data_IF_162320163889
#
_entry.id   IF_162320163889
#
_cell.length_a   1.000
_cell.length_b   1.000
_cell.length_c   1.000
_cell.angle_alpha   90.00
_cell.angle_beta   90.00
_cell.angle_gamma   90.00
#
_symmetry.space_group_name_H-M   'P 1'
#
loop_
_entity.id
_entity.type
_entity.pdbx_description
1 polymer ?
#
# COMPACT_ATOMS: atom_id res chain seq x y z
N UNK A 1 30.41 25.06 43.46
CA UNK A 1 29.97 23.68 43.13
C UNK A 1 28.79 24.20 42.24
N UNK A 2 28.96 23.68 40.86
CA UNK A 2 28.66 24.07 39.86
C UNK A 2 28.80 22.77 38.95
N UNK A 3 27.98 21.52 38.73
CA UNK A 3 28.06 20.83 38.11
C UNK A 3 26.14 20.15 38.10
N UNK A 4 25.36 20.32 38.38
CA UNK A 4 23.90 19.55 38.72
C UNK A 4 22.92 20.26 37.67
N UNK A 5 23.11 21.26 36.67
CA UNK A 5 21.62 21.89 36.28
C UNK A 5 21.61 21.78 34.73
N UNK A 6 22.63 21.11 34.49
CA UNK A 6 22.59 21.22 32.87
C UNK A 6 21.98 19.87 32.50
N UNK A 7 21.64 18.49 33.41
CA UNK A 7 21.74 17.66 32.68
C UNK A 7 19.92 17.16 32.89
N UNK A 8 19.47 18.01 33.15
CA UNK A 8 17.94 17.96 33.41
C UNK A 8 16.99 18.21 32.27
N UNK A 9 17.72 19.11 31.56
CA UNK A 9 17.06 20.16 30.39
C UNK A 9 17.38 19.18 29.16
N UNK A 10 18.37 18.44 28.75
CA UNK A 10 18.52 17.60 27.85
C UNK A 10 17.57 16.86 27.67
N UNK A 11 16.81 16.00 28.63
CA UNK A 11 15.67 14.89 28.63
C UNK A 11 15.03 15.16 28.15
N UNK A 12 14.62 16.33 28.27
CA UNK A 12 13.13 17.22 28.09
C UNK A 12 12.94 17.47 26.38
N UNK A 13 14.06 17.20 25.68
CA UNK A 13 13.75 17.80 23.80
C UNK A 13 13.96 16.76 23.39
N UNK A 14 14.34 15.16 24.11
CA UNK A 14 14.46 13.98 23.05
C UNK A 14 13.04 13.18 22.92
N UNK A 15 12.16 13.84 23.86
CA UNK A 15 10.66 13.36 24.21
C UNK A 15 9.76 13.93 22.50
N UNK A 16 10.27 15.22 22.69
CA UNK A 16 9.24 15.36 21.39
C UNK A 16 9.84 15.33 19.67
N UNK A 17 10.32 14.36 19.22
CA UNK A 17 11.20 14.34 18.28
C UNK A 17 10.54 12.59 17.37
N UNK A 18 9.78 11.52 18.14
CA UNK A 18 9.42 10.48 17.62
C UNK A 18 7.81 10.52 18.23
N UNK A 19 7.52 11.61 17.56
CA UNK A 19 6.23 11.56 17.16
C UNK A 19 6.32 11.47 15.17
N UNK A 20 6.86 10.05 15.47
CA UNK A 20 6.90 9.34 13.92
C UNK A 20 5.61 9.55 13.46
N UNK A 21 5.11 10.32 12.41
CA UNK A 21 3.71 9.90 11.62
C UNK A 21 4.14 8.72 10.85
N UNK A 22 3.76 7.58 11.96
CA UNK A 22 3.94 6.22 11.47
C UNK A 22 2.61 6.35 10.08
N UNK A 23 2.98 6.49 9.11
CA UNK A 23 1.83 6.26 7.99
C UNK A 23 1.83 4.41 7.74
N UNK A 24 -0.17 4.36 8.07
CA UNK A 24 -0.32 3.32 8.10
C UNK A 24 -0.77 2.87 6.84
N UNK A 25 -0.67 1.58 6.54
CA UNK A 25 -1.03 1.28 5.11
C UNK A 25 -2.19 1.85 4.47
N UNK A 26 -3.20 1.86 5.92
CA UNK A 26 -4.63 2.34 5.50
C UNK A 26 -4.38 4.06 5.03
N UNK A 27 -3.65 4.62 5.68
CA UNK A 27 -3.50 6.34 5.19
C UNK A 27 -2.94 6.56 3.32
N UNK A 28 -1.88 5.35 3.49
CA UNK A 28 -1.17 5.29 1.90
C UNK A 28 -2.27 4.60 1.38
N UNK A 29 -3.15 3.78 1.28
CA UNK A 29 -4.64 3.49 0.68
C UNK A 29 -5.62 4.29 0.26
N UNK A 30 -5.93 5.13 1.44
CA UNK A 30 -6.56 5.92 1.29
C UNK A 30 -5.89 7.14 0.43
N UNK A 31 -4.99 7.80 0.08
CA UNK A 31 -4.24 8.74 -0.38
C UNK A 31 -4.65 8.39 -1.70
N UNK A 32 -3.94 7.04 -2.06
CA UNK A 32 -4.15 6.53 -3.59
C UNK A 32 -5.61 6.13 -4.05
N UNK A 33 -6.44 5.48 -3.16
CA UNK A 33 -8.11 6.03 -3.74
C UNK A 33 -8.41 6.92 -3.88
N UNK A 34 -8.16 8.08 -3.29
CA UNK A 34 -8.11 9.51 -3.36
C UNK A 34 -7.80 9.95 -4.80
N UNK A 35 -6.73 9.69 -5.17
CA UNK A 35 -6.19 9.62 -6.56
C UNK A 35 -6.85 9.19 -7.71
N UNK A 36 -7.20 7.98 -7.61
CA UNK A 36 -8.05 7.32 -8.49
C UNK A 36 -9.57 7.85 -8.67
N UNK A 37 -9.90 7.94 -7.92
CA UNK A 37 -11.93 8.77 -7.58
C UNK A 37 -11.16 9.65 -8.75
N UNK A 38 -10.48 10.82 -7.89
CA UNK A 38 -10.03 11.80 -9.03
C UNK A 38 -10.01 11.92 -10.25
N UNK A 39 -9.29 10.50 -10.79
CA UNK A 39 -9.24 10.56 -12.13
C UNK A 39 -10.25 9.34 -12.70
N UNK A 40 -11.48 9.61 -12.29
CA UNK A 40 -12.71 9.25 -12.25
C UNK A 40 -12.89 7.65 -11.92
N UNK A 41 -11.86 6.61 -11.40
CA UNK A 41 -12.47 5.57 -10.70
C UNK A 41 -13.71 5.32 -9.46
N UNK A 42 -14.34 4.23 -9.91
CA UNK A 42 -15.04 3.53 -8.88
C UNK A 42 -14.15 2.47 -7.54
N UNK A 43 -14.25 3.00 -6.92
CA UNK A 43 -13.51 1.79 -5.96
C UNK A 43 -14.14 1.49 -4.92
N UNK A 44 -14.31 0.21 -4.84
CA UNK A 44 -15.36 -0.75 -3.68
C UNK A 44 -14.18 -1.55 -2.86
N UNK A 45 -14.34 -1.43 -1.54
CA UNK A 45 -13.95 -3.12 -0.66
C UNK A 45 -14.60 -3.55 -0.53
N UNK A 46 -13.60 -4.76 -0.93
CA UNK A 46 -13.87 -6.52 -0.60
C UNK A 46 -14.28 -6.49 0.60
N UNK A 47 -15.30 -7.69 1.12
CA UNK A 47 -15.61 -8.42 2.29
C UNK A 47 -14.17 -8.77 3.12
N UNK A 48 -14.94 -9.53 3.74
CA UNK A 48 -13.66 -10.57 4.74
C UNK A 48 -13.80 -11.58 3.62
N UNK A 49 -14.74 -12.13 3.20
CA UNK A 49 -14.86 -13.68 2.79
C UNK A 49 -13.86 -13.61 1.46
N UNK A 50 -13.75 -12.69 0.63
CA UNK A 50 -12.86 -12.18 -0.54
C UNK A 50 -11.52 -11.98 -0.07
N UNK A 51 -11.23 -11.04 1.43
CA UNK A 51 -9.86 -10.95 1.70
C UNK A 51 -9.51 -12.53 1.51
N UNK A 52 -10.20 -13.16 2.79
CA UNK A 52 -10.17 -14.54 3.49
C UNK A 52 -9.57 -15.18 2.17
N UNK A 53 -10.23 -15.68 0.95
CA UNK A 53 -10.15 -16.07 0.12
C UNK A 53 -8.73 -15.99 -0.75
N UNK A 54 -8.14 -14.70 -1.29
CA UNK A 54 -7.53 -13.91 -1.73
C UNK A 54 -6.00 -14.14 -0.57
N UNK A 55 -5.96 -14.23 0.70
CA UNK A 55 -4.75 -15.03 1.32
C UNK A 55 -4.65 -16.25 0.96
N UNK A 56 -5.81 -16.72 1.62
CA UNK A 56 -5.63 -18.32 0.99
C UNK A 56 -4.98 -19.05 -0.41
N UNK A 57 -5.80 -18.50 -1.52
CA UNK A 57 -5.62 -19.16 -2.60
C UNK A 57 -4.22 -18.39 -3.56
N UNK A 58 -4.63 -16.54 -3.38
CA UNK A 58 -3.37 -16.06 -4.05
C UNK A 58 -2.04 -15.85 -3.45
N UNK A 59 -1.98 -15.20 -1.92
CA UNK A 59 -1.04 -15.33 -1.35
C UNK A 59 -0.44 -16.87 -1.36
N UNK A 60 -0.85 -17.48 -0.15
CA UNK A 60 -0.31 -18.85 0.16
C UNK A 60 -0.63 -19.66 -0.63
N UNK A 61 -1.30 -20.33 -1.26
CA UNK A 61 -1.19 -21.12 -2.40
C UNK A 61 -0.51 -20.97 -3.80
N UNK A 62 -0.63 -19.63 -4.30
CA UNK A 62 0.24 -19.08 -5.38
C UNK A 62 1.50 -18.89 -5.21
N UNK A 63 1.47 -17.88 -4.18
CA UNK A 63 2.98 -17.35 -4.06
C UNK A 63 3.69 -18.03 -2.61
N UNK A 64 3.16 -18.69 -2.33
CA UNK A 64 3.60 -19.68 -0.63
C UNK A 64 4.27 -18.71 -0.09
N UNK A 65 3.12 -17.20 -0.12
CA UNK A 65 3.44 -15.89 1.09
C UNK A 65 2.27 -16.20 2.03
N UNK A 66 2.95 -16.42 3.30
CA UNK A 66 2.14 -16.10 4.82
C UNK A 66 1.91 -15.02 4.89
N UNK A 67 0.92 -14.00 4.68
CA UNK A 67 0.93 -12.64 4.66
C UNK A 67 -0.91 -12.49 5.32
N UNK A 68 -0.91 -11.29 6.36
CA UNK A 68 -2.16 -10.47 6.23
C UNK A 68 -1.79 -9.36 5.76
N UNK A 69 -3.31 -9.54 4.97
CA UNK A 69 -3.82 -7.73 4.24
C UNK A 69 -4.86 -7.27 5.29
N UNK A 70 -4.94 -6.22 5.63
CA UNK A 70 -6.17 -5.53 6.35
C UNK A 70 -7.16 -5.12 5.38
N UNK A 71 -6.74 -4.57 3.90
CA UNK A 71 -7.79 -4.77 2.83
C UNK A 71 -7.55 -4.57 1.39
N UNK A 72 -8.36 -5.27 0.93
CA UNK A 72 -8.79 -5.28 -0.86
C UNK A 72 -9.60 -4.34 -1.44
N UNK A 73 -9.13 -3.76 -2.45
CA UNK A 73 -10.08 -2.76 -2.82
C UNK A 73 -9.67 -3.35 -4.69
N UNK A 74 -11.12 -2.92 -5.21
CA UNK A 74 -11.56 -3.42 -6.47
C UNK A 74 -11.91 -1.68 -7.38
N UNK A 75 -11.33 -1.32 -8.23
CA UNK A 75 -11.79 0.07 -9.23
C UNK A 75 -12.37 -0.44 -10.54
N UNK A 76 -12.76 0.29 -10.73
CA UNK A 76 -13.25 0.25 -12.20
C UNK A 76 -13.27 1.40 -13.35
N UNK A 77 -13.16 2.17 -13.82
CA UNK A 77 -13.84 2.80 -15.24
C UNK A 77 -14.52 2.98 -15.93
N UNK A 78 -15.91 3.17 -16.08
CA UNK A 78 -17.29 2.55 -16.65
C UNK A 78 -17.30 1.69 -17.38
N UNK A 79 -17.28 0.84 -15.74
CA UNK A 79 -17.45 -0.67 -15.66
C UNK A 79 -16.58 -1.84 -16.12
N UNK A 80 -15.63 -1.54 -17.09
CA UNK A 80 -15.04 -2.30 -17.80
C UNK A 80 -13.70 -1.96 -18.85
N UNK A 81 -13.53 -0.49 -18.66
CA UNK A 81 -12.69 0.24 -19.36
C UNK A 81 -11.16 0.20 -18.70
N UNK A 82 -10.84 0.27 -17.93
CA UNK A 82 -9.99 0.35 -17.08
C UNK A 82 -10.07 -0.21 -15.74
N UNK A 83 -9.24 -1.49 -14.88
CA UNK A 83 -9.29 -2.17 -14.21
C UNK A 83 -8.19 -2.31 -12.71
N UNK A 84 -8.77 -1.51 -11.99
CA UNK A 84 -7.60 -1.53 -10.73
C UNK A 84 -7.42 -2.33 -9.44
N UNK A 85 -6.55 -3.09 -8.66
CA UNK A 85 -6.91 -3.73 -7.36
C UNK A 85 -5.72 -3.12 -6.59
N UNK A 86 -6.27 -2.75 -5.63
CA UNK A 86 -5.11 -2.61 -4.57
C UNK A 86 -5.47 -3.41 -3.34
N UNK A 87 -3.85 -3.79 -2.68
CA UNK A 87 -3.80 -5.00 -1.71
C UNK A 87 -3.24 -4.10 -0.36
N UNK A 88 -3.49 -4.17 0.72
CA UNK A 88 -3.30 -3.20 1.32
C UNK A 88 -2.62 -4.26 2.57
N UNK A 89 -1.14 -4.35 2.56
CA UNK A 89 -0.65 -5.22 3.87
C UNK A 89 -0.40 -4.49 5.23
N UNK A 90 -0.62 -5.58 6.21
CA UNK A 90 -0.29 -5.08 7.28
C UNK A 90 1.28 -4.98 7.46
N UNK A 91 1.95 -5.20 6.91
CA UNK A 91 3.90 -5.51 6.72
C UNK A 91 4.39 -5.23 5.18
N UNK A 92 4.66 -3.50 5.02
CA UNK A 92 5.84 -3.15 4.07
C UNK A 92 6.57 -4.39 3.22
N UNK A 93 7.35 -5.41 4.16
CA UNK A 93 8.20 -5.91 3.61
C UNK A 93 7.15 -7.47 3.02
N UNK A 94 6.28 -7.56 3.25
CA UNK A 94 5.64 -8.73 2.90
C UNK A 94 4.83 -7.80 1.73
N UNK A 95 4.67 -6.45 0.86
CA UNK A 95 3.99 -6.12 0.26
C UNK A 95 5.59 -6.14 -0.95
N UNK A 96 6.87 -5.87 -0.82
CA UNK A 96 7.67 -5.65 -1.17
C UNK A 96 8.30 -7.30 -2.08
N UNK A 97 7.77 -8.42 -0.96
CA UNK A 97 7.55 -9.73 -1.44
C UNK A 97 7.05 -10.20 -2.34
N UNK A 98 5.47 -9.53 -2.35
CA UNK A 98 4.69 -10.12 -3.39
C UNK A 98 5.07 -9.03 -4.21
N UNK A 99 5.24 -7.85 -4.58
CA UNK A 99 5.73 -7.13 -5.50
C UNK A 99 6.55 -8.15 -6.79
N UNK A 100 7.61 -8.49 -5.79
CA UNK A 100 8.97 -9.07 -6.60
C UNK A 100 7.94 -10.90 -7.27
N UNK A 101 7.15 -11.34 -6.33
CA UNK A 101 6.87 -12.63 -6.98
C UNK A 101 5.87 -12.29 -8.06
N UNK A 102 5.17 -11.14 -8.36
CA UNK A 102 4.27 -10.57 -9.55
C UNK A 102 5.47 -10.21 -10.27
N UNK A 103 6.48 -9.90 -10.58
CA UNK A 103 7.77 -9.54 -11.48
C UNK A 103 8.58 -10.66 -12.08
N UNK A 104 8.02 -11.76 -10.96
CA UNK A 104 8.97 -13.22 -11.07
C UNK A 104 8.06 -14.03 -12.35
N UNK A 105 6.80 -13.80 -12.26
CA UNK A 105 6.07 -14.80 -13.19
C UNK A 105 5.74 -14.20 -14.81
N UNK A 106 6.73 -12.76 -14.98
CA UNK A 106 6.46 -12.59 -16.35
C UNK A 106 5.28 -11.93 -17.37
N UNK A 107 4.20 -11.84 -16.12
CA UNK A 107 2.69 -11.84 -16.90
C UNK A 107 2.86 -10.54 -17.79
N UNK A 108 2.54 -10.47 -19.63
CA UNK A 108 2.48 -9.80 -20.00
C UNK A 108 1.47 -8.93 -20.11
N UNK A 109 1.53 -7.58 -20.19
CA UNK A 109 0.32 -6.66 -20.10
C UNK A 109 0.42 -6.31 -18.13
N UNK A 110 0.24 -6.63 -17.34
CA UNK A 110 0.42 -6.65 -15.90
C UNK A 110 1.54 -5.72 -16.10
N UNK A 111 0.71 -4.31 -15.04
CA UNK A 111 1.22 -3.44 -14.62
C UNK A 111 1.16 -3.19 -12.73
N UNK A 112 2.67 -2.74 -12.51
CA UNK A 112 2.03 -2.77 -10.94
C UNK A 112 3.06 -1.45 -9.90
N UNK A 113 2.07 -1.18 -9.33
CA UNK A 113 3.24 -0.45 -8.46
C UNK A 113 3.14 -0.33 -6.87
N UNK A 114 4.34 0.04 -5.78
CA UNK A 114 4.08 -0.20 -4.72
C UNK A 114 4.48 1.55 -4.22
N UNK A 115 3.80 1.31 -2.97
CA UNK A 115 3.86 2.33 -2.36
C UNK A 115 3.48 2.19 -0.67
N UNK A 116 4.79 1.69 -0.03
CA UNK A 116 4.89 1.42 1.60
C UNK A 116 3.96 0.35 1.75
N UNK A 117 2.95 0.33 2.08
CA UNK A 117 2.47 -0.62 2.19
C UNK A 117 0.91 -1.17 1.72
N UNK A 118 0.66 -0.81 -0.17
CA UNK A 118 0.19 -0.67 -0.61
C UNK A 118 0.37 -1.39 -2.05
N UNK A 119 0.55 -2.87 -2.52
CA UNK A 119 0.23 -2.65 -4.02
C UNK A 119 -0.81 -2.58 -4.70
N UNK A 120 -0.34 -1.81 -6.06
CA UNK A 120 -1.83 -1.72 -6.71
C UNK A 120 -1.03 -2.23 -8.03
N UNK A 121 -2.31 -3.50 -8.68
CA UNK A 121 -2.24 -4.08 -9.99
C UNK A 121 -3.60 -3.60 -11.32
N UNK A 122 -2.56 -3.15 -12.09
CA UNK A 122 -3.39 -2.69 -13.07
C UNK A 122 -2.85 -3.15 -14.68
N UNK A 123 -3.73 -2.96 -15.71
CA UNK A 123 -3.61 -3.42 -17.30
C UNK A 123 -2.96 -2.14 -17.69
N UNK A 124 -3.38 -0.83 -17.13
CA UNK A 124 -3.40 0.48 -18.14
C UNK A 124 -2.05 1.47 -17.46
N UNK A 125 -1.13 1.93 -18.06
CA UNK A 125 -0.20 2.52 -18.18
C UNK A 125 -0.63 3.80 -17.32
N UNK A 126 -2.04 4.65 -17.91
CA UNK A 126 -2.32 5.50 -17.58
C UNK A 126 -2.88 5.88 -16.10
N UNK A 127 -3.20 4.74 -15.78
CA UNK A 127 -3.10 4.32 -14.29
C UNK A 127 -1.71 4.27 -13.37
N UNK A 128 -0.88 4.04 -14.04
CA UNK A 128 -0.09 3.76 -13.44
C UNK A 128 1.22 5.13 -13.42
N UNK A 129 0.49 6.01 -14.47
CA UNK A 129 0.94 7.32 -14.74
C UNK A 129 0.62 8.34 -13.67
N UNK A 130 -0.73 8.09 -13.19
CA UNK A 130 -0.95 8.79 -11.82
C UNK A 130 -0.32 9.25 -11.00
N UNK A 131 0.86 8.31 -10.48
CA UNK A 131 1.33 7.94 -9.11
C UNK A 131 2.98 8.32 -9.46
N UNK A 132 3.35 8.45 -10.71
CA UNK A 132 5.25 8.61 -10.85
C UNK A 132 4.65 10.42 -11.21
N UNK A 133 3.92 10.81 -11.75
CA UNK A 133 3.93 12.72 -12.11
C UNK A 133 3.60 12.90 -10.45
N UNK A 134 3.16 12.30 -9.33
CA UNK A 134 3.07 13.27 -8.30
C UNK A 134 4.33 13.27 -7.44
N UNK A 135 5.84 12.31 -7.73
CA UNK A 135 7.26 12.80 -6.89
C UNK A 135 7.72 13.95 -7.31
N UNK A 136 7.19 14.65 -7.34
CA UNK A 136 8.01 16.47 -7.33
C UNK A 136 8.10 17.20 -5.69
#
# INVERSE_FOLDING_TARGET
MRKSILTILLTLCLSFYLMSCTESGEDTAKSMIQTLEDAGYVIESQDSEAIDSFMAHILLDGYSINATISALYIGYINENERWVQLIVFENKDLAAIYIQALYDEQVSGRLSYVSGYVVMITYSQETVDLFEIFQN
#
